data_IF_794098757472
#
_entry.id   IF_794098757472
#
_cell.length_a   1.000
_cell.length_b   1.000
_cell.length_c   1.000
_cell.angle_alpha   90.00
_cell.angle_beta   90.00
_cell.angle_gamma   90.00
#
_symmetry.space_group_name_H-M   'P 1'
#
loop_
_entity.id
_entity.type
_entity.pdbx_description
1 polymer ?
#
# COMPACT_ATOMS: atom_id res chain seq x y z
N UNK A 1 -6.70 -0.92 -14.41
CA UNK A 1 -5.31 -0.01 -14.28
C UNK A 1 -4.71 -1.10 -14.63
N UNK A 2 -3.37 -1.05 -14.98
CA UNK A 2 -2.33 -1.61 -15.56
C UNK A 2 -1.96 -2.55 -14.43
N UNK A 3 -1.95 -2.08 -12.95
CA UNK A 3 -0.78 -2.36 -11.93
C UNK A 3 -1.85 -3.88 -11.31
N UNK A 4 -3.49 -2.82 -11.52
CA UNK A 4 -4.47 -4.03 -10.84
C UNK A 4 -4.39 -5.87 -11.39
N UNK A 5 -4.33 -4.66 -12.99
CA UNK A 5 -5.08 -6.07 -14.18
C UNK A 5 -3.67 -7.29 -14.19
N UNK A 6 -2.05 -6.82 -13.77
CA UNK A 6 -1.13 -7.60 -13.56
C UNK A 6 -1.20 -8.47 -12.56
N UNK A 7 -1.94 -7.91 -11.19
CA UNK A 7 -1.94 -8.39 -9.84
C UNK A 7 -2.90 -9.67 -10.21
N UNK A 8 -4.15 -9.27 -10.52
CA UNK A 8 -5.02 -9.97 -10.33
C UNK A 8 -5.97 -10.93 -11.63
N UNK A 9 -4.89 -10.49 -12.81
CA UNK A 9 -5.29 -10.79 -14.22
C UNK A 9 -6.75 -10.47 -14.53
N UNK A 10 -7.21 -9.08 -14.24
CA UNK A 10 -8.44 -8.57 -14.80
C UNK A 10 -8.43 -6.87 -14.64
N UNK A 11 -9.25 -6.34 -15.21
CA UNK A 11 -9.43 -5.09 -15.02
C UNK A 11 -10.51 -4.52 -13.12
N UNK A 12 -9.97 -3.33 -12.75
CA UNK A 12 -10.60 -3.14 -11.95
C UNK A 12 -12.38 -3.73 -12.15
N UNK A 13 -12.85 -2.84 -13.28
CA UNK A 13 -14.54 -2.82 -13.49
C UNK A 13 -14.76 -4.47 -14.17
N UNK A 14 -13.56 -5.18 -14.78
CA UNK A 14 -14.14 -6.81 -14.82
C UNK A 14 -14.17 -7.27 -13.47
N UNK A 15 -13.22 -7.18 -12.36
CA UNK A 15 -13.24 -7.74 -11.23
C UNK A 15 -14.42 -7.45 -10.33
N UNK A 16 -14.97 -6.10 -10.39
CA UNK A 16 -16.26 -5.19 -10.10
C UNK A 16 -17.53 -6.46 -10.68
N UNK A 17 -17.69 -6.41 -12.01
CA UNK A 17 -18.38 -7.37 -12.85
C UNK A 17 -18.86 -8.33 -12.48
N UNK A 18 -17.52 -9.03 -12.33
CA UNK A 18 -17.42 -10.76 -12.43
C UNK A 18 -15.96 -10.80 -11.67
N UNK A 19 -16.07 -10.68 -10.55
CA UNK A 19 -14.80 -11.34 -9.73
C UNK A 19 -14.17 -12.76 -9.75
N UNK A 20 -13.17 -13.47 -10.16
CA UNK A 20 -12.95 -14.48 -10.35
C UNK A 20 -12.45 -15.54 -8.72
N UNK A 21 -13.53 -15.04 -8.19
CA UNK A 21 -13.29 -16.09 -6.32
C UNK A 21 -12.39 -16.93 -6.26
N UNK A 22 -12.77 -18.01 -7.49
CA UNK A 22 -12.24 -19.02 -7.04
C UNK A 22 -10.50 -19.62 -7.68
N UNK A 23 -10.30 -18.43 -8.43
CA UNK A 23 -8.88 -18.21 -9.33
C UNK A 23 -8.17 -17.47 -7.96
N UNK A 24 -8.58 -16.71 -6.98
CA UNK A 24 -8.24 -15.55 -5.96
C UNK A 24 -8.31 -16.51 -4.49
N UNK A 25 -9.02 -17.35 -4.24
CA UNK A 25 -8.93 -17.90 -3.16
C UNK A 25 -7.78 -19.54 -3.20
N UNK A 26 -7.61 -19.55 -4.41
CA UNK A 26 -6.29 -20.89 -4.54
C UNK A 26 -5.31 -20.26 -4.67
N UNK A 27 -5.09 -18.81 -4.70
CA UNK A 27 -4.05 -18.04 -5.02
C UNK A 27 -3.99 -17.46 -2.95
N UNK A 28 -4.52 -17.81 -2.51
CA UNK A 28 -4.43 -17.09 -0.72
C UNK A 28 -4.72 -18.22 -0.26
N UNK A 29 -3.17 -18.87 0.59
CA UNK A 29 -3.42 -19.55 1.47
C UNK A 29 -4.47 -19.68 3.10
N UNK A 30 -4.65 -18.64 2.99
CA UNK A 30 -5.43 -18.33 4.24
C UNK A 30 -6.84 -18.01 3.95
N UNK A 31 -8.00 -18.58 4.49
CA UNK A 31 -8.57 -18.38 4.78
C UNK A 31 -9.12 -18.16 6.10
N UNK A 32 -8.93 -16.97 6.66
CA UNK A 32 -8.71 -16.44 8.33
C UNK A 32 -10.47 -17.60 8.85
N UNK A 33 -10.51 -18.33 10.20
CA UNK A 33 -11.41 -18.72 10.35
C UNK A 33 -12.23 -17.79 11.52
N UNK A 34 -11.64 -16.82 11.21
CA UNK A 34 -12.71 -15.76 12.63
C UNK A 34 -13.38 -14.66 11.42
N UNK A 35 -14.87 -15.18 11.37
CA UNK A 35 -15.54 -14.01 10.83
C UNK A 35 -15.84 -12.81 11.08
N UNK A 36 -15.43 -11.91 10.18
CA UNK A 36 -15.38 -10.75 10.24
C UNK A 36 -15.72 -9.90 11.07
N UNK A 37 -15.30 -9.26 12.16
CA UNK A 37 -15.65 -8.41 12.91
C UNK A 37 -15.95 -7.42 12.21
N UNK A 38 -17.31 -6.81 12.03
CA UNK A 38 -17.70 -5.77 11.10
C UNK A 38 -17.18 -4.86 11.20
N UNK A 39 -16.45 -4.99 9.73
CA UNK A 39 -15.04 -3.91 9.49
C UNK A 39 -15.29 -2.55 8.86
N UNK A 40 -15.06 -2.05 9.85
CA UNK A 40 -15.46 -0.53 9.86
C UNK A 40 -14.95 0.38 8.67
N UNK A 41 -15.01 0.38 7.39
CA UNK A 41 -14.72 1.16 6.49
C UNK A 41 -15.22 2.38 6.47
N UNK A 42 -14.10 3.38 6.65
CA UNK A 42 -14.82 5.03 6.64
C UNK A 42 -14.21 5.31 4.94
N UNK A 43 -15.13 6.35 4.47
CA UNK A 43 -14.63 7.03 3.37
C UNK A 43 -14.06 8.09 3.16
N UNK A 44 -12.73 8.70 2.74
CA UNK A 44 -12.71 10.26 3.56
C UNK A 44 -12.17 10.84 2.06
N UNK A 45 -11.99 12.01 1.75
CA UNK A 45 -11.22 12.64 1.00
C UNK A 45 -9.87 12.78 1.26
N UNK A 46 -9.03 12.00 0.75
CA UNK A 46 -7.64 12.26 0.72
C UNK A 46 -7.17 13.70 0.13
N UNK A 47 -6.16 14.17 0.88
CA UNK A 47 -5.51 15.02 0.51
C UNK A 47 -4.49 14.76 -0.52
N UNK A 48 -4.45 15.73 -1.81
CA UNK A 48 -3.02 15.59 -2.08
C UNK A 48 -1.39 15.66 -1.64
N UNK A 49 -0.67 14.60 -1.21
CA UNK A 49 0.36 14.58 -0.76
C UNK A 49 1.28 14.33 -1.44
N UNK A 50 2.20 15.39 -1.55
CA UNK A 50 3.80 15.47 -1.78
C UNK A 50 4.51 14.67 -1.01
N UNK A 51 5.22 13.45 -1.43
CA UNK A 51 6.45 12.99 -0.45
C UNK A 51 7.94 12.81 -0.86
N UNK A 52 8.49 11.85 -0.28
CA UNK A 52 9.74 11.65 -0.58
C UNK A 52 9.54 9.96 -0.21
N UNK A 53 9.95 9.39 -1.32
CA UNK A 53 10.01 8.14 -1.60
C UNK A 53 11.07 7.76 -1.79
N UNK A 54 11.27 6.21 -1.04
CA UNK A 54 12.48 5.14 -1.02
C UNK A 54 11.92 4.20 -2.16
N UNK A 55 12.50 3.65 -3.05
CA UNK A 55 11.95 2.85 -4.03
C UNK A 55 12.68 1.44 -3.61
N UNK A 56 11.59 0.44 -3.57
CA UNK A 56 12.29 -0.84 -3.13
C UNK A 56 12.04 -1.86 -4.49
N UNK A 57 12.95 -2.49 -4.34
CA UNK A 57 12.86 -3.39 -5.88
C UNK A 57 13.91 -4.27 -5.44
N UNK A 58 13.36 -5.61 -6.08
CA UNK A 58 13.63 -6.98 -5.53
C UNK A 58 13.10 -7.53 -4.04
N UNK A 59 13.54 -8.89 -3.74
CA UNK A 59 12.81 -9.85 -2.61
C UNK A 59 12.46 -9.04 -1.71
N UNK A 60 10.66 -9.93 -1.02
CA UNK A 60 10.08 -8.80 -0.20
C UNK A 60 10.85 -9.23 1.34
N UNK A 61 11.37 -9.94 1.27
CA UNK A 61 12.28 -9.88 2.83
C UNK A 61 13.41 -8.75 3.18
N UNK A 62 13.55 -8.05 1.80
CA UNK A 62 14.44 -6.76 2.10
C UNK A 62 14.05 -5.61 2.00
N UNK A 63 12.96 -5.73 2.51
CA UNK A 63 11.73 -4.43 2.18
C UNK A 63 12.64 -3.58 3.28
N UNK A 64 12.64 -4.11 4.82
CA UNK A 64 13.63 -3.70 5.50
C UNK A 64 14.58 -2.59 5.65
N UNK A 65 15.52 -2.98 4.72
CA UNK A 65 16.97 -2.27 4.15
C UNK A 65 16.19 -1.14 3.66
N UNK A 66 15.15 -0.87 2.92
CA UNK A 66 14.75 -0.21 2.13
C UNK A 66 14.42 1.24 3.32
N UNK A 67 13.81 0.31 4.27
CA UNK A 67 13.12 1.16 5.60
C UNK A 67 14.29 1.62 6.34
N UNK A 68 15.03 1.03 6.65
CA UNK A 68 16.61 1.66 7.52
C UNK A 68 16.75 2.49 6.43
N UNK A 69 17.52 3.09 5.04
CA UNK A 69 17.79 3.61 3.90
C UNK A 69 16.75 5.01 3.85
N UNK A 70 15.65 5.18 4.20
CA UNK A 70 15.09 5.90 4.54
C UNK A 70 14.86 6.71 5.34
N UNK A 71 15.52 5.86 6.63
CA UNK A 71 15.54 6.20 7.75
C UNK A 71 16.90 7.19 8.15
N UNK A 72 17.39 6.57 7.70
CA UNK A 72 18.96 7.05 7.21
C UNK A 72 19.02 8.44 6.68
N UNK A 73 18.14 8.32 6.04
CA UNK A 73 17.99 9.79 4.85
C UNK A 73 17.29 11.14 5.58
N UNK A 74 16.26 10.25 6.45
CA UNK A 74 15.63 11.36 7.68
C UNK A 74 16.40 11.75 8.53
N UNK A 75 17.07 11.07 8.63
CA UNK A 75 18.37 11.40 9.69
C UNK A 75 19.18 12.54 9.23
N UNK A 76 19.58 12.01 8.03
CA UNK A 76 21.00 12.98 7.69
C UNK A 76 20.15 14.19 6.80
N UNK A 77 19.18 14.25 6.72
CA UNK A 77 18.66 15.52 5.72
C UNK A 77 18.14 16.19 6.47
N UNK A 78 17.52 15.70 7.59
CA UNK A 78 16.88 16.58 8.34
C UNK A 78 14.85 16.99 7.75
N UNK A 79 15.13 16.00 6.39
CA UNK A 79 13.48 16.95 5.39
C UNK A 79 13.03 15.31 6.37
N UNK A 80 11.46 15.46 6.55
CA UNK A 80 10.29 14.26 6.32
C UNK A 80 10.19 13.99 7.89
N UNK A 81 10.54 14.66 8.89
CA UNK A 81 10.71 14.07 10.43
C UNK A 81 9.43 13.48 11.02
N UNK A 82 9.94 11.92 11.25
CA UNK A 82 8.66 11.09 12.26
C UNK A 82 8.05 11.99 12.81
N UNK A 83 8.22 12.72 13.79
CA UNK A 83 7.27 13.46 14.72
C UNK A 83 6.43 14.88 13.82
N UNK A 84 5.97 15.19 12.90
CA UNK A 84 5.63 15.88 12.09
C UNK A 84 5.27 15.67 11.09
N UNK A 85 5.40 14.36 9.89
CA UNK A 85 5.44 13.84 8.90
C UNK A 85 4.73 12.25 8.82
N UNK A 86 3.88 12.66 8.39
CA UNK A 86 3.23 11.47 7.83
C UNK A 86 4.42 10.04 7.39
N UNK A 87 4.43 9.01 7.84
CA UNK A 87 4.70 7.52 7.10
C UNK A 87 4.09 7.09 6.29
N UNK A 88 4.37 6.48 4.97
CA UNK A 88 3.52 5.65 4.14
C UNK A 88 4.32 4.39 3.97
N UNK A 89 3.49 3.19 3.30
CA UNK A 89 3.98 2.48 2.98
C UNK A 89 3.14 1.96 1.61
N UNK A 90 3.91 2.00 0.35
CA UNK A 90 3.09 2.09 -1.11
C UNK A 90 3.40 0.38 -1.64
N UNK A 91 2.44 -0.52 -1.30
CA UNK A 91 2.48 -1.73 -1.89
C UNK A 91 2.40 -1.93 -3.39
N UNK A 92 3.10 -2.19 -4.55
CA UNK A 92 2.66 -2.11 -5.86
C UNK A 92 2.41 -3.72 -6.50
N UNK A 93 3.32 -4.28 -5.61
CA UNK A 93 3.09 -5.99 -5.88
C UNK A 93 2.89 -6.82 -4.84
N UNK A 94 2.19 -7.78 -4.84
CA UNK A 94 1.15 -8.55 -3.74
C UNK A 94 3.17 -9.41 -3.14
N UNK A 95 3.30 -9.99 -2.17
CA UNK A 95 4.53 -10.72 -1.88
C UNK A 95 4.38 -11.96 -2.38
N UNK A 96 2.79 -12.55 -2.03
CA UNK A 96 2.52 -13.61 -1.80
C UNK A 96 3.04 -14.59 -3.93
N UNK A 97 2.26 -13.51 -4.57
CA UNK A 97 2.28 -13.77 -5.98
C UNK A 97 3.28 -12.95 -6.95
N UNK A 98 3.90 -12.66 -6.60
CA UNK A 98 4.86 -11.61 -7.30
C UNK A 98 6.47 -12.16 -7.16
N UNK A 99 6.67 -12.73 -8.25
CA UNK A 99 8.37 -12.93 -8.40
C UNK A 99 9.35 -12.02 -7.61
N UNK A 100 10.21 -12.43 -6.69
CA UNK A 100 11.23 -11.87 -5.95
C UNK A 100 11.44 -10.45 -6.79
N UNK A 101 12.23 -10.79 -8.08
CA UNK A 101 12.97 -9.79 -9.19
C UNK A 101 11.90 -8.68 -9.49
N UNK A 102 11.08 -9.07 -9.50
CA UNK A 102 9.32 -8.38 -9.99
C UNK A 102 8.82 -7.30 -8.97
N UNK A 103 9.02 -7.75 -7.66
CA UNK A 103 8.60 -7.11 -6.27
C UNK A 103 8.74 -5.59 -5.93
N UNK A 104 8.21 -4.68 -6.04
CA UNK A 104 7.96 -3.76 -5.74
C UNK A 104 7.49 -3.15 -4.13
N UNK A 105 7.89 -2.10 -3.92
CA UNK A 105 7.12 -1.58 -2.82
C UNK A 105 8.08 -0.04 -2.54
N UNK A 106 7.46 0.85 -2.03
CA UNK A 106 7.41 2.06 -1.78
C UNK A 106 8.11 2.59 -0.36
N UNK A 107 9.16 3.39 0.28
CA UNK A 107 8.68 3.58 1.51
C UNK A 107 8.59 4.95 1.53
N UNK A 108 7.68 6.03 1.88
CA UNK A 108 7.91 7.26 2.00
C UNK A 108 7.47 8.09 3.12
N UNK A 109 7.80 9.13 3.00
CA UNK A 109 7.43 9.96 4.26
C UNK A 109 6.80 11.75 3.29
N UNK A 110 5.63 12.22 4.05
CA UNK A 110 5.45 13.53 3.38
C UNK A 110 6.59 14.54 3.35
N UNK A 111 6.20 15.13 3.03
CA UNK A 111 7.20 16.49 2.68
C UNK A 111 6.46 18.03 1.35
N UNK A 112 6.22 18.85 2.23
CA UNK A 112 6.30 19.80 1.77
C UNK A 112 7.94 20.52 0.77
N UNK A 113 8.33 20.40 -0.05
CA UNK A 113 9.15 20.86 -1.05
C UNK A 113 10.31 19.85 -1.29
N UNK A 114 10.78 20.22 -2.40
CA UNK A 114 12.16 19.43 -3.01
C UNK A 114 12.81 18.46 -2.36
N UNK A 115 12.83 17.14 -2.86
CA UNK A 115 14.15 16.75 -2.09
C UNK A 115 15.30 16.78 -3.17
N UNK A 116 16.28 16.74 -2.22
CA UNK A 116 17.72 17.57 -3.15
C UNK A 116 18.10 15.89 -3.52
N UNK A 117 18.69 15.85 -4.11
CA UNK A 117 20.10 14.80 -4.76
C UNK A 117 20.59 14.42 -3.49
N UNK A 118 20.32 13.00 -3.14
CA UNK A 118 21.19 12.20 -2.48
C UNK A 118 21.60 11.08 -2.29
N UNK A 119 22.57 10.67 -1.43
CA UNK A 119 22.55 8.87 -1.77
C UNK A 119 22.39 7.99 -1.49
N UNK A 120 21.12 8.43 -0.77
CA UNK A 120 19.89 7.63 -0.66
C UNK A 120 19.31 6.78 -1.62
N UNK A 121 19.33 7.34 -2.65
CA UNK A 121 18.62 7.23 -3.66
C UNK A 121 16.57 7.50 -3.39
N UNK A 122 16.60 8.96 -2.42
CA UNK A 122 15.25 9.17 -2.02
C UNK A 122 14.94 9.80 -3.15
N UNK A 123 13.77 9.78 -3.86
CA UNK A 123 13.08 11.01 -4.79
C UNK A 123 11.90 11.46 -4.52
N UNK A 124 11.62 12.11 -4.70
CA UNK A 124 10.31 13.12 -4.39
C UNK A 124 9.62 12.24 -5.62
N UNK A 125 7.99 12.18 -4.89
CA UNK A 125 6.78 11.72 -5.66
C UNK A 125 5.79 12.56 -4.79
N UNK A 126 4.45 11.58 -4.86
CA UNK A 126 2.81 12.12 -4.79
C UNK A 126 1.92 11.06 -4.18
N UNK A 127 1.41 11.32 -3.45
CA UNK A 127 0.07 10.19 -3.14
C UNK A 127 -1.27 11.31 -3.73
N UNK A 128 -1.95 10.54 -4.98
CA UNK A 128 -3.04 11.37 -5.24
C UNK A 128 -3.81 11.72 -4.20
N UNK A 129 -4.60 12.85 -4.05
CA UNK A 129 -5.73 12.78 -3.56
C UNK A 129 -6.50 12.11 -4.18
N UNK A 130 -8.13 12.75 -3.23
CA UNK A 130 -9.27 12.12 -3.88
C UNK A 130 -10.00 11.16 -2.96
N UNK A 131 -11.22 10.68 -3.18
CA UNK A 131 -11.82 9.15 -2.27
C UNK A 131 -11.49 8.04 -2.24
N UNK A 132 -11.02 7.97 -0.77
CA UNK A 132 -10.51 6.34 -0.58
C UNK A 132 -11.42 6.19 0.60
N UNK A 133 -11.57 4.39 0.60
CA UNK A 133 -11.60 3.47 1.55
C UNK A 133 -10.87 3.74 2.20
N UNK A 134 -10.83 3.35 4.20
CA UNK A 134 -9.76 3.57 4.90
C UNK A 134 -10.70 2.42 6.06
N UNK A 135 -9.89 1.86 6.46
CA UNK A 135 -9.53 0.76 6.95
C UNK A 135 -8.28 0.67 8.35
N UNK A 136 -8.78 1.11 9.73
CA UNK A 136 -7.96 0.35 10.78
C UNK A 136 -7.33 -0.58 11.08
N UNK A 137 -6.33 -0.70 10.90
CA UNK A 137 -5.52 -2.01 11.14
C UNK A 137 -4.96 -2.12 12.71
N UNK A 138 -5.55 -3.31 13.67
CA UNK A 138 -4.66 -2.99 15.07
C UNK A 138 -4.36 -4.36 14.90
N UNK A 139 -2.18 -4.37 15.24
CA UNK A 139 -1.57 -5.31 15.60
C UNK A 139 -0.68 -5.42 14.70
N UNK A 140 0.35 -6.89 14.66
CA UNK A 140 0.94 -7.03 14.01
C UNK A 140 1.16 -6.76 12.35
N UNK A 141 2.11 -6.37 11.72
CA UNK A 141 2.09 -6.25 10.49
C UNK A 141 1.64 -7.56 9.28
N UNK A 142 2.20 -8.74 10.17
CA UNK A 142 1.50 -10.07 9.59
C UNK A 142 -0.01 -10.37 9.27
N UNK A 143 -0.19 -9.76 10.11
CA UNK A 143 -1.92 -10.05 9.71
C UNK A 143 -3.01 -8.95 9.02
N UNK A 144 -1.95 -7.96 8.54
CA UNK A 144 -1.97 -6.72 7.83
C UNK A 144 -2.74 -7.13 6.38
N UNK A 145 -2.06 -8.07 5.76
CA UNK A 145 -2.58 -8.98 4.78
C UNK A 145 -4.35 -9.11 4.58
N UNK A 146 -4.89 -9.76 5.53
CA UNK A 146 -6.22 -10.03 6.50
C UNK A 146 -7.48 -8.94 6.32
N UNK A 147 -6.61 -7.75 6.69
CA UNK A 147 -7.31 -6.40 6.54
C UNK A 147 -7.42 -5.91 5.12
N UNK A 148 -6.40 -5.70 4.06
CA UNK A 148 -6.63 -5.63 3.09
C UNK A 148 -7.04 -6.68 1.77
N UNK A 149 -7.05 -8.08 2.09
CA UNK A 149 -7.56 -9.05 1.26
C UNK A 149 -9.46 -8.97 1.89
N UNK A 150 -9.82 -8.58 2.71
CA UNK A 150 -11.23 -8.20 3.67
C UNK A 150 -11.14 -6.70 2.94
N UNK A 151 -10.45 -6.08 2.98
CA UNK A 151 -11.37 -4.78 2.00
C UNK A 151 -11.71 -4.96 0.65
N UNK A 152 -11.04 -5.67 0.00
CA UNK A 152 -10.97 -6.02 -1.38
C UNK A 152 -12.07 -6.90 -1.46
N UNK A 153 -11.93 -8.19 -0.81
CA UNK A 153 -12.88 -9.15 -1.42
C UNK A 153 -14.16 -9.03 -0.86
N UNK A 154 -14.38 -8.08 0.38
CA UNK A 154 -15.61 -8.51 1.35
C UNK A 154 -16.41 -7.10 1.28
N UNK A 155 -16.03 -6.01 1.27
CA UNK A 155 -16.69 -4.64 1.41
C UNK A 155 -16.29 -4.30 -0.06
N UNK A 156 -15.41 -4.11 -1.30
CA UNK A 156 -15.19 -3.41 -2.11
C UNK A 156 -16.78 -3.89 -3.21
N UNK A 157 -17.12 -5.45 -3.50
CA UNK A 157 -17.96 -5.82 -4.62
C UNK A 157 -19.10 -4.88 -3.84
N UNK A 158 -19.53 -4.94 -2.68
CA UNK A 158 -20.56 -4.75 -2.09
C UNK A 158 -21.06 -2.83 -1.98
N UNK A 159 -19.73 -2.42 -2.20
CA UNK A 159 -20.03 -0.88 -1.54
C UNK A 159 -20.51 0.07 -2.81
N UNK A 160 -20.55 -0.23 -3.61
CA UNK A 160 -20.55 0.56 -5.53
C UNK A 160 -19.45 1.00 -5.70
N UNK A 161 -18.85 1.05 -4.91
CA UNK A 161 -17.43 2.26 -5.08
C UNK A 161 -16.65 1.34 -6.34
N UNK A 162 -15.78 2.25 -7.24
CA UNK A 162 -14.47 2.09 -8.03
C UNK A 162 -12.99 2.03 -7.67
N UNK A 163 -12.45 0.77 -8.11
CA UNK A 163 -11.08 1.09 -8.03
C UNK A 163 -10.37 2.21 -9.36
N UNK A 164 -9.85 3.15 -8.40
CA UNK A 164 -8.77 4.25 -9.27
C UNK A 164 -7.28 3.16 -9.85
N UNK A 165 -6.26 3.91 -10.61
CA UNK A 165 -5.62 3.52 -11.05
C UNK A 165 -4.22 4.03 -10.13
N UNK A 166 -4.55 3.42 -8.82
CA UNK A 166 -3.28 3.95 -7.84
C UNK A 166 -3.01 2.60 -6.89
N UNK A 167 -2.32 2.30 -6.50
CA UNK A 167 -2.50 0.94 -5.72
C UNK A 167 -2.77 1.66 -3.58
N UNK A 168 -3.11 0.44 -3.41
CA UNK A 168 -3.32 0.85 -1.80
C UNK A 168 -2.08 1.38 -1.26
N UNK A 169 -2.16 2.09 0.03
CA UNK A 169 -1.14 2.65 0.71
C UNK A 169 -1.53 2.35 2.34
N UNK A 170 -0.18 2.60 3.26
CA UNK A 170 -0.38 2.10 4.15
C UNK A 170 0.25 3.80 4.81
N UNK A 171 -0.80 4.41 5.59
CA UNK A 171 -0.41 5.31 6.53
C UNK A 171 0.13 4.74 8.29
N UNK A 172 1.11 4.79 8.23
CA UNK A 172 1.58 4.32 9.74
C UNK A 172 1.50 5.51 10.94
N UNK A 173 0.77 5.24 11.87
CA UNK A 173 0.45 6.25 12.80
C UNK A 173 0.89 6.07 14.42
N UNK A 174 1.99 4.97 14.29
CA UNK A 174 2.50 4.52 15.40
C UNK A 174 3.74 4.15 15.01
N UNK A 175 4.46 4.77 15.05
CA UNK A 175 6.02 3.70 14.66
C UNK A 175 6.82 3.68 15.77
#
# INVERSE_FOLDING_TARGET
SRAFKREFGQSPSQFQAQPEWDAWRRRLPYASPHGVLAMQVTIIDFPDTPVALAEHRGSPERVMETAERFIAWRKASGLSPVATSRTFGIPYSDPNTTPPEQFRWDVGGSLDGDVPDNPFGVKAGRIPGGRCAVIRHYGSHRTLDDSIYALYRDWLPQSGEELRDYPCFFHYVNL
#
